data_IF_692081222479
#
_entry.id   IF_692081222479
#
_cell.length_a   1.000
_cell.length_b   1.000
_cell.length_c   1.000
_cell.angle_alpha   90.00
_cell.angle_beta   90.00
_cell.angle_gamma   90.00
#
_symmetry.space_group_name_H-M   'P 1'
#
loop_
_entity.id
_entity.type
_entity.pdbx_description
1 polymer ?
#
# COMPACT_ATOMS: atom_id res chain seq x y z
N UNK A 1 7.07 -15.25 32.02
CA UNK A 1 7.65 -13.49 31.03
C UNK A 1 6.15 -12.86 31.40
N UNK A 2 7.02 -11.37 32.50
CA UNK A 2 5.95 -10.56 33.02
C UNK A 2 4.71 -10.14 32.01
N UNK A 3 4.03 -9.86 32.31
CA UNK A 3 2.69 -8.80 31.39
C UNK A 3 3.31 -7.80 30.92
N UNK A 4 3.90 -6.71 31.62
CA UNK A 4 4.95 -6.23 30.71
C UNK A 4 6.02 -6.12 29.89
N UNK A 5 6.68 -7.37 29.70
CA UNK A 5 7.47 -7.75 28.85
C UNK A 5 7.38 -8.25 27.48
N UNK A 6 5.63 -8.94 27.60
CA UNK A 6 4.77 -9.33 26.40
C UNK A 6 4.30 -8.02 26.10
N UNK A 7 4.10 -6.72 26.96
CA UNK A 7 3.09 -5.93 25.95
C UNK A 7 4.89 -5.12 25.14
N UNK A 8 5.83 -5.16 25.82
CA UNK A 8 7.08 -4.44 25.05
C UNK A 8 6.92 -5.26 23.70
N UNK A 9 7.51 -6.31 23.82
CA UNK A 9 7.04 -6.74 22.40
C UNK A 9 6.07 -6.75 21.23
N UNK A 10 4.82 -7.18 21.88
CA UNK A 10 3.85 -6.91 21.06
C UNK A 10 4.41 -5.15 20.25
N UNK A 11 4.70 -4.40 20.94
CA UNK A 11 4.51 -2.77 20.75
C UNK A 11 5.80 -2.81 19.52
N UNK A 12 6.80 -3.38 19.68
CA UNK A 12 7.82 -3.70 18.98
C UNK A 12 7.68 -4.56 17.62
N UNK A 13 6.62 -5.77 17.68
CA UNK A 13 6.29 -6.28 16.79
C UNK A 13 5.28 -5.33 15.75
N UNK A 14 4.48 -4.45 16.75
CA UNK A 14 3.62 -3.30 15.60
C UNK A 14 4.62 -2.19 15.08
N UNK A 15 5.72 -1.51 15.47
CA UNK A 15 6.69 -0.69 14.67
C UNK A 15 7.60 -1.90 13.52
N UNK A 16 7.84 -2.82 13.56
CA UNK A 16 8.28 -3.29 12.48
C UNK A 16 7.35 -3.48 11.65
N UNK A 17 6.14 -4.45 12.08
CA UNK A 17 4.84 -4.18 11.21
C UNK A 17 4.64 -3.28 10.57
N UNK A 18 4.27 -2.15 11.23
CA UNK A 18 4.27 -1.06 10.92
C UNK A 18 5.41 -0.76 9.57
N UNK A 19 6.48 -0.01 9.67
CA UNK A 19 7.84 -0.15 8.95
C UNK A 19 7.61 -0.77 7.47
N UNK A 20 7.47 -2.41 7.65
CA UNK A 20 7.40 -3.68 6.91
C UNK A 20 6.32 -2.60 5.96
N UNK A 21 5.02 -2.88 6.46
CA UNK A 21 3.75 -1.70 5.45
C UNK A 21 3.81 -0.86 4.95
N UNK A 22 4.38 0.41 5.17
CA UNK A 22 4.92 1.23 4.99
C UNK A 22 5.45 1.64 3.59
N UNK A 23 6.71 0.87 3.70
CA UNK A 23 7.39 0.96 2.38
C UNK A 23 7.10 -0.32 1.14
N UNK A 24 6.71 -1.31 1.95
CA UNK A 24 5.55 -2.35 1.17
C UNK A 24 4.63 -2.03 0.15
N UNK A 25 3.93 -0.70 0.86
CA UNK A 25 2.67 -0.34 0.15
C UNK A 25 3.09 0.63 -0.60
N UNK A 26 3.52 1.61 -0.11
CA UNK A 26 4.37 2.68 -1.35
C UNK A 26 5.01 1.97 -2.30
N UNK A 27 5.59 1.10 -2.76
CA UNK A 27 5.89 0.06 -3.35
C UNK A 27 5.02 -0.34 -4.45
N UNK A 28 3.64 -0.73 -3.83
CA UNK A 28 3.16 -1.31 -4.78
C UNK A 28 1.98 -0.74 -4.99
N UNK A 29 1.78 0.43 -4.65
CA UNK A 29 1.36 1.30 -5.27
C UNK A 29 1.67 2.50 -6.64
N UNK A 30 3.02 2.20 -6.34
CA UNK A 30 4.19 3.06 -7.32
C UNK A 30 3.75 1.52 -8.42
N UNK A 31 4.19 0.72 -8.79
CA UNK A 31 4.31 -0.44 -9.42
C UNK A 31 2.67 -0.13 -10.14
N UNK A 32 1.16 0.04 -9.18
CA UNK A 32 0.02 0.12 -9.80
C UNK A 32 -0.33 0.88 -10.62
N UNK A 33 -0.11 2.21 -10.49
CA UNK A 33 -0.25 3.33 -10.90
C UNK A 33 0.89 3.74 -12.04
N UNK A 34 2.25 2.89 -12.02
CA UNK A 34 2.89 3.16 -13.49
C UNK A 34 2.31 2.19 -14.61
N UNK A 35 1.29 1.65 -14.91
CA UNK A 35 0.01 1.79 -15.69
C UNK A 35 -0.32 2.37 -16.01
N UNK A 36 -0.91 3.08 -15.44
CA UNK A 36 -1.53 4.76 -15.83
C UNK A 36 -1.12 5.94 -16.35
N UNK A 37 0.45 5.84 -15.71
CA UNK A 37 0.77 7.40 -15.32
C UNK A 37 2.17 7.47 -15.67
N UNK A 38 2.82 5.88 -16.16
CA UNK A 38 3.93 6.21 -16.71
C UNK A 38 4.77 6.06 -15.07
N UNK A 39 6.02 5.24 -15.49
CA UNK A 39 7.40 5.35 -14.76
C UNK A 39 8.14 6.52 -14.79
N UNK A 40 8.18 7.57 -14.38
CA UNK A 40 8.59 8.75 -14.79
C UNK A 40 9.13 9.57 -13.40
N UNK A 41 10.33 10.02 -13.20
CA UNK A 41 10.86 10.34 -12.24
C UNK A 41 10.39 11.32 -11.70
N UNK A 42 9.35 12.29 -12.62
CA UNK A 42 8.33 13.38 -11.97
C UNK A 42 6.94 12.54 -11.27
N UNK A 43 6.47 11.64 -11.80
CA UNK A 43 5.30 11.01 -11.52
C UNK A 43 5.65 10.36 -9.84
N UNK A 44 7.11 9.85 -9.66
CA UNK A 44 7.90 8.82 -8.43
C UNK A 44 7.86 10.34 -7.49
N UNK A 45 8.69 11.04 -8.03
CA UNK A 45 8.81 12.47 -6.89
C UNK A 45 7.57 13.40 -6.69
N UNK A 46 6.57 13.04 -7.06
CA UNK A 46 5.53 13.70 -6.86
C UNK A 46 4.58 12.78 -5.47
N UNK A 47 4.62 11.46 -5.93
CA UNK A 47 4.03 10.22 -4.97
C UNK A 47 4.76 10.50 -3.53
N UNK A 48 6.88 10.27 -3.82
CA UNK A 48 7.27 10.44 -2.45
C UNK A 48 7.22 11.77 -1.55
N UNK A 49 7.04 12.57 -2.40
CA UNK A 49 7.19 14.35 -1.90
C UNK A 49 5.86 13.88 -1.05
N UNK A 50 4.64 13.80 -1.50
CA UNK A 50 3.18 13.66 -0.86
C UNK A 50 3.44 12.76 0.72
N UNK A 51 3.63 11.15 0.53
CA UNK A 51 4.07 10.59 1.37
C UNK A 51 4.77 11.09 2.35
N UNK A 52 5.98 11.35 2.20
CA UNK A 52 6.95 12.15 3.05
C UNK A 52 6.32 13.13 3.94
N UNK A 53 5.75 14.12 3.43
CA UNK A 53 5.08 15.39 3.85
C UNK A 53 4.07 14.65 4.64
N UNK A 54 3.09 13.60 4.81
CA UNK A 54 1.88 13.35 5.39
C UNK A 54 2.64 12.29 6.72
N UNK A 55 3.52 11.40 6.25
CA UNK A 55 3.86 11.17 6.80
C UNK A 55 5.00 11.72 8.22
N UNK A 56 5.38 12.94 7.72
CA UNK A 56 5.87 14.52 8.19
C UNK A 56 5.09 14.68 9.49
N UNK A 57 3.73 14.56 8.64
CA UNK A 57 2.36 15.56 10.06
C UNK A 57 1.72 14.53 11.02
N UNK A 58 2.41 13.22 9.95
CA UNK A 58 2.04 12.11 11.51
C UNK A 58 2.93 11.89 12.23
N UNK A 59 4.02 12.09 12.62
CA UNK A 59 4.75 12.54 13.02
C UNK A 59 4.71 13.25 14.25
N UNK A 60 4.73 14.61 13.69
CA UNK A 60 4.21 15.65 14.68
C UNK A 60 2.90 15.19 15.14
N UNK A 61 1.99 14.91 14.96
CA UNK A 61 0.46 14.82 15.46
C UNK A 61 0.83 13.53 16.72
N UNK A 62 1.33 12.77 15.88
CA UNK A 62 1.95 11.28 17.09
C UNK A 62 2.46 12.11 18.56
N UNK A 63 3.30 12.75 18.32
CA UNK A 63 4.33 13.53 19.34
C UNK A 63 3.56 14.46 20.18
N UNK A 64 2.42 14.87 19.85
CA UNK A 64 1.77 15.58 20.70
C UNK A 64 0.47 15.01 21.83
N UNK A 65 0.11 13.36 21.30
CA UNK A 65 -0.74 12.94 21.70
C UNK A 65 -0.58 12.45 22.97
N UNK A 66 -1.55 12.52 24.26
CA UNK A 66 -0.88 12.27 25.84
C UNK A 66 -1.76 10.63 25.72
N UNK A 67 -1.18 9.50 25.96
CA UNK A 67 -1.63 8.69 25.98
C UNK A 67 -1.44 7.75 27.65
N UNK A 68 -2.96 7.72 28.14
CA UNK A 68 -2.24 6.79 29.83
C UNK A 68 -1.83 5.40 29.19
N UNK A 69 -1.07 5.21 30.04
CA UNK A 69 -0.60 3.62 30.26
C UNK A 69 -1.47 2.57 29.84
N UNK A 70 -2.62 2.58 30.14
CA UNK A 70 -2.84 1.07 30.05
C UNK A 70 -4.25 1.20 28.78
N UNK A 71 -4.08 2.77 27.71
CA UNK A 71 -4.72 2.40 26.48
C UNK A 71 -4.34 2.43 25.44
N UNK A 72 -2.64 2.10 25.41
CA UNK A 72 -2.17 2.55 24.37
C UNK A 72 -2.57 1.27 23.28
N UNK A 73 -3.07 0.23 23.61
CA UNK A 73 -3.41 -0.61 21.97
C UNK A 73 -4.73 -0.32 21.75
N UNK A 74 -5.80 0.36 22.41
CA UNK A 74 -7.01 0.95 22.12
C UNK A 74 -6.78 1.89 21.30
N UNK A 75 -5.60 2.92 21.20
CA UNK A 75 -5.19 4.10 20.65
C UNK A 75 -4.61 3.60 18.94
N UNK A 76 -3.94 2.59 19.05
CA UNK A 76 -3.24 1.45 17.83
C UNK A 76 -3.50 0.97 16.84
N UNK A 77 -4.61 0.24 17.51
CA UNK A 77 -5.45 -0.82 16.79
C UNK A 77 -6.21 -0.02 15.97
N UNK A 78 -7.09 0.92 16.05
CA UNK A 78 -7.60 1.56 15.16
C UNK A 78 -6.86 1.81 13.69
N UNK A 79 -5.91 2.57 13.86
CA UNK A 79 -4.70 3.08 13.32
C UNK A 79 -4.55 2.10 12.13
N UNK A 80 -4.19 0.81 12.38
CA UNK A 80 -3.60 -0.38 11.77
C UNK A 80 -5.03 -0.93 11.04
N UNK A 81 -6.12 -1.12 11.35
CA UNK A 81 -7.37 -1.28 10.61
C UNK A 81 -7.37 -0.20 9.68
N UNK A 82 -7.19 1.06 9.91
CA UNK A 82 -7.73 2.27 9.01
C UNK A 82 -6.37 1.61 7.92
N UNK A 83 -4.85 2.09 8.19
CA UNK A 83 -4.20 1.29 7.41
C UNK A 83 -4.45 0.35 6.59
N UNK A 84 -4.87 -0.55 7.07
CA UNK A 84 -5.50 -1.62 6.01
C UNK A 84 -6.34 -1.73 5.01
N UNK A 85 -7.36 -0.60 5.05
CA UNK A 85 -8.41 -0.28 4.42
C UNK A 85 -7.50 0.45 3.38
N UNK A 86 -7.20 1.63 3.64
CA UNK A 86 -6.69 2.30 2.91
C UNK A 86 -5.55 1.64 1.62
N UNK A 87 -4.71 0.47 2.42
CA UNK A 87 -3.73 -0.03 1.73
C UNK A 87 -4.79 -0.99 0.68
N UNK A 88 -5.72 -0.99 0.93
CA UNK A 88 -6.54 -1.88 -0.13
C UNK A 88 -7.36 -0.94 -1.26
N UNK A 89 -7.76 0.15 -0.70
CA UNK A 89 -8.54 1.35 -1.57
C UNK A 89 -7.60 2.02 -2.33
N UNK A 90 -6.03 2.22 -2.28
CA UNK A 90 -5.66 2.98 -2.68
C UNK A 90 -4.60 2.07 -3.35
N UNK A 91 -4.74 0.72 -3.66
CA UNK A 91 -4.03 -0.06 -4.33
C UNK A 91 -4.64 -1.00 -5.66
N UNK A 92 -6.27 -0.67 -5.09
CA UNK A 92 -6.84 -1.56 -5.90
C UNK A 92 -6.51 -0.83 -7.20
N UNK A 93 -6.04 -1.83 -8.58
CA UNK A 93 -6.62 -1.44 -9.80
C UNK A 93 -7.56 -1.25 -10.77
N UNK A 94 -9.06 -1.63 -10.22
CA UNK A 94 -10.21 -1.16 -10.33
C UNK A 94 -10.50 0.21 -9.90
N UNK A 95 -10.02 0.51 -8.55
CA UNK A 95 -10.24 2.05 -8.31
C UNK A 95 -9.02 2.90 -8.47
N UNK A 96 -8.48 2.38 -8.70
CA UNK A 96 -7.45 3.49 -9.69
C UNK A 96 -8.03 3.78 -11.27
N UNK A 97 -8.23 2.77 -11.58
CA UNK A 97 -9.07 2.91 -13.28
C UNK A 97 -9.90 4.11 -12.95
N UNK A 98 -10.99 3.44 -11.78
CA UNK A 98 -12.17 4.39 -11.98
C UNK A 98 -11.94 6.11 -11.64
N UNK A 99 -11.23 6.07 -10.75
CA UNK A 99 -10.05 7.50 -10.83
C UNK A 99 -9.89 7.76 -11.76
N UNK A 100 -9.01 7.54 -12.43
CA UNK A 100 -8.61 8.14 -13.83
C UNK A 100 -9.58 8.17 -15.00
N UNK A 101 -10.88 7.48 -14.91
CA UNK A 101 -11.67 7.96 -15.83
C UNK A 101 -12.27 8.91 -15.17
N UNK A 102 -12.78 8.85 -13.82
CA UNK A 102 -13.21 10.33 -13.51
C UNK A 102 -12.40 11.64 -13.18
N UNK A 103 -11.21 11.66 -13.46
CA UNK A 103 -10.78 12.58 -13.56
C UNK A 103 -10.71 13.10 -15.02
N UNK A 104 -10.44 12.24 -15.92
CA UNK A 104 -10.66 11.99 -17.25
C UNK A 104 -12.31 12.83 -17.96
N UNK A 105 -13.16 12.38 -17.36
CA UNK A 105 -14.16 12.82 -17.46
C UNK A 105 -14.91 14.22 -16.88
N UNK A 106 -13.59 14.91 -16.15
CA UNK A 106 -13.79 16.34 -15.10
C UNK A 106 -13.03 17.35 -16.03
N UNK A 107 -12.12 16.20 -17.27
CA UNK A 107 -11.35 17.30 -18.26
C UNK A 107 -9.75 17.81 -17.70
N UNK A 108 -9.34 16.98 -16.13
CA UNK A 108 -7.98 16.24 -16.04
C UNK A 108 -7.51 15.51 -16.53
N UNK A 109 -6.61 16.39 -17.78
CA UNK A 109 -5.80 15.22 -18.62
C UNK A 109 -4.37 15.43 -18.27
N UNK A 110 -3.53 16.18 -17.36
CA UNK A 110 -2.72 16.18 -17.02
C UNK A 110 -2.16 15.40 -16.18
N UNK A 111 -1.32 14.27 -16.40
CA UNK A 111 -0.90 13.26 -15.44
C UNK A 111 -0.49 13.97 -14.04
N UNK A 112 0.78 15.08 -13.92
CA UNK A 112 1.04 15.52 -12.99
C UNK A 112 -0.09 15.69 -11.85
N UNK A 113 -1.12 16.54 -12.81
CA UNK A 113 -2.35 16.52 -11.74
C UNK A 113 -2.79 15.94 -11.41
N UNK A 114 -3.02 14.83 -12.03
CA UNK A 114 -4.02 13.50 -11.98
C UNK A 114 -3.47 12.64 -10.69
N UNK A 115 -1.78 12.63 -10.55
CA UNK A 115 -0.66 12.08 -9.69
C UNK A 115 -1.11 12.66 -8.73
N UNK A 116 -0.66 14.06 -8.13
CA UNK A 116 -0.57 14.57 -7.56
C UNK A 116 -2.06 14.65 -6.47
N UNK A 117 -3.16 14.36 -7.33
CA UNK A 117 -4.59 14.99 -6.68
C UNK A 117 -4.74 13.27 -5.85
N UNK A 118 -4.72 12.41 -6.72
CA UNK A 118 -4.27 11.00 -6.73
C UNK A 118 -4.15 10.79 -5.09
N UNK A 119 -2.82 11.17 -4.84
CA UNK A 119 -1.74 11.12 -3.93
C UNK A 119 -2.26 11.67 -2.61
N UNK A 120 -2.87 12.93 -2.76
CA UNK A 120 -3.53 13.74 -1.71
C UNK A 120 -4.26 12.99 -1.01
N UNK A 121 -5.99 12.27 -2.32
CA UNK A 121 -6.93 11.68 -1.80
C UNK A 121 -6.92 10.54 -1.33
N UNK A 122 -6.24 9.52 -1.66
CA UNK A 122 -6.44 7.93 -1.53
C UNK A 122 -5.16 7.72 -0.93
N UNK A 123 -3.28 8.27 -1.27
CA UNK A 123 -1.99 7.93 -0.56
C UNK A 123 -1.99 8.19 0.63
N UNK A 124 -2.60 9.69 1.29
CA UNK A 124 -2.06 10.31 2.29
C UNK A 124 -2.33 9.68 3.60
N UNK A 125 -3.09 9.21 3.57
CA UNK A 125 -3.81 8.81 4.95
C UNK A 125 -3.33 7.26 5.48
N UNK A 126 -2.52 6.77 4.63
CA UNK A 126 -1.82 5.18 5.30
C UNK A 126 -0.07 6.04 5.65
N UNK A 127 0.52 6.64 4.96
CA UNK A 127 1.71 7.26 5.69
C UNK A 127 1.40 8.42 7.23
N UNK A 128 0.51 8.98 7.13
CA UNK A 128 0.19 9.82 7.95
C UNK A 128 0.14 9.14 9.30
N UNK A 129 -0.76 7.95 9.36
CA UNK A 129 -1.17 7.08 10.50
C UNK A 129 0.13 6.20 10.89
N UNK A 130 1.32 5.67 9.98
CA UNK A 130 2.33 5.11 9.88
C UNK A 130 3.10 6.11 10.75
N UNK A 131 3.01 7.20 10.83
CA UNK A 131 4.20 8.37 11.06
C UNK A 131 3.83 8.66 13.03
N UNK A 132 2.16 8.94 12.43
CA UNK A 132 1.39 8.93 13.94
C UNK A 132 1.62 7.46 14.93
N UNK A 133 1.73 6.53 14.29
CA UNK A 133 1.89 5.06 15.25
C UNK A 133 3.26 4.91 15.33
N UNK A 134 4.63 5.23 14.88
CA UNK A 134 5.98 5.64 15.13
C UNK A 134 6.43 6.56 16.73
N UNK A 135 5.66 7.95 16.26
CA UNK A 135 5.53 8.59 17.36
C UNK A 135 5.37 8.57 18.30
N UNK A 136 3.89 7.58 18.34
CA UNK A 136 3.17 7.15 19.40
C UNK A 136 3.62 6.26 20.25
N UNK A 137 4.73 5.58 19.31
CA UNK A 137 4.56 4.65 20.19
C UNK A 137 6.69 4.89 20.64
N UNK A 138 7.51 5.28 19.85
CA UNK A 138 8.26 6.09 20.39
C UNK A 138 8.06 6.79 21.47
N UNK A 139 7.39 8.26 22.41
CA UNK A 139 6.90 8.89 23.11
C UNK A 139 6.50 7.66 24.18
N UNK A 140 5.80 6.97 24.02
CA UNK A 140 5.68 5.96 25.04
C UNK A 140 6.04 5.50 25.39
N UNK A 141 7.07 4.46 24.84
CA UNK A 141 8.20 3.71 25.20
C UNK A 141 9.50 4.75 25.99
N UNK A 142 10.04 5.27 25.52
CA UNK A 142 10.37 6.42 26.29
C UNK A 142 10.96 6.55 27.44
N UNK A 143 9.12 6.80 28.09
CA UNK A 143 9.17 6.81 29.84
C UNK A 143 9.63 5.31 30.71
N UNK A 144 9.45 4.55 29.70
CA UNK A 144 10.81 3.38 30.34
C UNK A 144 11.77 2.96 30.25
N UNK A 145 12.30 4.02 29.14
CA UNK A 145 13.85 3.64 28.88
C UNK A 145 14.08 4.79 27.76
N UNK A 146 15.33 5.89 27.91
CA UNK A 146 15.73 6.84 27.23
C UNK A 146 15.85 5.79 25.80
N UNK A 147 16.65 5.16 25.97
CA UNK A 147 17.38 4.62 24.95
C UNK A 147 16.04 4.09 24.18
N UNK A 148 15.42 3.91 24.23
CA UNK A 148 13.93 3.32 23.14
C UNK A 148 12.99 3.63 22.20
N UNK A 149 13.78 5.13 21.94
CA UNK A 149 13.51 5.81 20.78
C UNK A 149 14.62 5.70 20.12
N UNK A 150 15.92 4.99 20.02
CA UNK A 150 16.70 5.20 19.05
C UNK A 150 16.29 3.84 18.66
N UNK A 151 16.09 2.41 19.33
CA UNK A 151 15.40 0.84 19.09
C UNK A 151 14.74 1.03 18.71
N UNK A 152 13.47 2.11 18.96
CA UNK A 152 12.23 2.13 17.70
C UNK A 152 12.46 2.58 16.69
N UNK A 153 13.14 3.98 16.59
CA UNK A 153 13.51 4.05 14.88
C UNK A 153 14.37 3.02 14.29
N UNK A 154 15.24 2.35 14.90
CA UNK A 154 16.05 1.03 14.23
C UNK A 154 15.46 -0.29 13.89
N UNK A 155 14.05 -0.40 14.64
CA UNK A 155 13.09 -1.78 14.62
C UNK A 155 12.42 -1.09 13.29
N UNK A 156 12.08 0.14 12.97
CA UNK A 156 10.72 0.51 12.28
C UNK A 156 11.85 0.86 10.60
N UNK A 157 13.09 1.24 11.10
CA UNK A 157 13.89 0.57 9.65
C UNK A 157 14.32 -0.35 9.19
N UNK A 158 14.40 -1.19 10.12
CA UNK A 158 14.68 -2.60 9.50
C UNK A 158 13.43 -3.27 9.11
N UNK A 159 12.12 -2.56 9.11
CA UNK A 159 10.94 -3.04 9.01
C UNK A 159 10.90 -2.74 7.74
N UNK A 160 11.42 -1.46 7.28
CA UNK A 160 10.72 -0.93 6.18
C UNK A 160 11.70 -1.28 5.27
N UNK A 161 13.17 -1.87 5.35
CA UNK A 161 14.66 -2.01 4.89
C UNK A 161 13.71 -3.55 3.89
N UNK A 162 13.65 -4.45 5.37
CA UNK A 162 12.95 -5.76 5.02
C UNK A 162 11.68 -5.63 3.75
N UNK A 163 10.51 -4.49 4.29
CA UNK A 163 9.70 -4.61 3.60
C UNK A 163 9.95 -4.28 1.86
N UNK A 164 10.81 -3.52 1.71
CA UNK A 164 10.85 -2.81 0.45
C UNK A 164 11.70 -4.18 -0.45
N UNK A 165 12.91 -4.72 0.45
CA UNK A 165 13.46 -5.85 -0.36
C UNK A 165 12.61 -7.30 -0.16
N UNK A 166 11.92 -7.85 0.21
CA UNK A 166 10.74 -8.53 0.24
C UNK A 166 9.53 -8.15 -0.90
N UNK A 167 9.04 -7.57 -0.68
CA UNK A 167 7.91 -6.72 -1.75
C UNK A 167 8.53 -6.84 -3.07
N UNK A 168 9.72 -6.50 -3.69
CA UNK A 168 9.30 -5.90 -4.50
C UNK A 168 10.89 -7.32 -5.40
N UNK A 169 11.72 -8.11 -4.73
CA UNK A 169 12.35 -9.24 -4.87
C UNK A 169 11.60 -10.30 -5.14
N UNK A 170 10.70 -10.60 -3.58
CA UNK A 170 9.74 -12.08 -3.21
C UNK A 170 8.40 -11.94 -3.53
N UNK A 171 7.13 -10.48 -3.16
CA UNK A 171 6.19 -10.81 -3.09
C UNK A 171 5.68 -10.26 -4.63
N UNK A 172 6.17 -9.23 -5.22
CA UNK A 172 5.57 -8.78 -6.41
C UNK A 172 6.07 -10.24 -7.51
N UNK A 173 7.34 -10.12 -7.74
CA UNK A 173 7.24 -11.50 -8.62
C UNK A 173 6.76 -13.02 -8.72
N UNK A 174 6.52 -13.15 -7.51
CA UNK A 174 6.29 -14.70 -7.27
C UNK A 174 4.49 -14.69 -6.96
N UNK A 175 4.14 -13.78 -6.05
CA UNK A 175 2.65 -13.87 -5.86
C UNK A 175 1.73 -13.33 -6.60
N UNK A 176 2.27 -11.76 -7.60
CA UNK A 176 1.53 -10.59 -8.65
C UNK A 176 1.59 -9.46 -7.27
N UNK A 177 1.54 -8.21 -7.93
CA UNK A 177 1.03 -7.16 -7.30
C UNK A 177 0.03 -6.99 -6.22
N UNK A 178 -1.34 -7.59 -7.08
CA UNK A 178 -2.23 -7.61 -6.23
C UNK A 178 -2.38 -8.64 -4.62
N UNK A 179 -2.13 -9.55 -4.82
CA UNK A 179 -1.59 -10.97 -3.87
C UNK A 179 -0.74 -9.92 -2.55
N UNK A 180 0.13 -9.00 -2.96
CA UNK A 180 1.09 -8.20 -2.21
C UNK A 180 0.45 -7.57 -1.38
N UNK A 181 -0.63 -6.65 -2.08
CA UNK A 181 -1.80 -5.45 -1.54
C UNK A 181 -2.17 -6.67 -0.50
N UNK A 182 -3.02 -7.33 -0.69
CA UNK A 182 -4.09 -8.00 -0.35
C UNK A 182 -2.80 -8.78 1.43
N UNK A 183 -1.77 -9.38 1.31
CA UNK A 183 -0.24 -9.57 2.18
C UNK A 183 -0.54 -8.42 3.10
N UNK A 184 0.04 -6.92 2.63
CA UNK A 184 0.06 -6.12 3.55
C UNK A 184 -1.12 -5.68 4.85
N UNK A 185 -1.94 -5.73 3.54
CA UNK A 185 -3.35 -5.19 4.53
C UNK A 185 -3.80 -6.78 5.26
N UNK A 186 -3.81 -7.90 5.43
CA UNK A 186 -3.42 -8.93 6.15
C UNK A 186 -2.65 -8.51 7.25
N UNK A 187 -1.50 -8.21 7.13
CA UNK A 187 -0.65 -7.97 8.12
C UNK A 187 -0.44 -6.73 8.95
N UNK A 188 -1.31 -5.73 8.07
CA UNK A 188 -2.18 -4.65 9.16
C UNK A 188 -3.01 -5.21 10.04
N UNK A 189 -4.02 -5.82 9.42
CA UNK A 189 -5.04 -6.42 10.32
C UNK A 189 -4.58 -7.56 11.25
N UNK A 190 -3.62 -8.19 11.34
CA UNK A 190 -2.88 -8.92 12.43
C UNK A 190 -2.30 -8.27 13.63
N UNK A 191 -1.86 -7.37 13.13
CA UNK A 191 -0.93 -5.94 13.64
C UNK A 191 -1.84 -5.68 14.86
N UNK A 192 -3.09 -4.94 13.74
CA UNK A 192 -4.49 -4.68 14.80
C UNK A 192 -5.01 -5.97 15.79
N UNK A 193 -5.07 -7.05 15.80
CA UNK A 193 -5.80 -8.36 15.97
C UNK A 193 -4.88 -8.57 17.61
N UNK A 194 -3.46 -8.59 17.71
CA UNK A 194 -2.26 -8.67 18.15
C UNK A 194 -2.09 -7.60 19.33
N UNK A 195 -2.61 -6.35 18.83
CA UNK A 195 -3.02 -5.46 19.85
C UNK A 195 -4.38 -5.26 20.53
N UNK A 196 -5.33 -6.46 20.18
CA UNK A 196 -6.08 -6.42 20.80
C UNK A 196 -7.33 -5.87 20.70
N UNK A 197 -7.80 -5.49 19.14
CA UNK A 197 -8.97 -5.20 18.43
C UNK A 197 -9.78 -6.30 18.37
N UNK A 198 -11.17 -5.87 18.93
CA UNK A 198 -12.06 -6.65 18.58
C UNK A 198 -13.40 -6.67 17.84
N UNK A 199 -12.78 -5.13 16.62
CA UNK A 199 -13.73 -5.81 16.25
C UNK A 199 -13.27 -6.32 14.58
N UNK A 200 -13.45 -7.72 14.64
CA UNK A 200 -13.31 -9.20 13.93
C UNK A 200 -13.84 -8.67 12.74
N UNK A 201 -15.67 -8.10 13.08
CA UNK A 201 -16.78 -8.87 11.16
C UNK A 201 -16.02 -7.00 10.84
N UNK A 202 -15.66 -6.19 10.98
CA UNK A 202 -15.01 -5.05 10.15
C UNK A 202 -13.91 -5.58 9.36
N UNK A 203 -12.65 -5.89 10.19
CA UNK A 203 -11.63 -6.77 9.96
C UNK A 203 -12.03 -8.12 8.95
N UNK A 204 -12.67 -8.84 8.71
CA UNK A 204 -13.07 -9.71 7.47
C UNK A 204 -13.78 -9.14 6.76
N UNK A 205 -14.76 -7.79 6.75
CA UNK A 205 -15.20 -6.93 5.63
C UNK A 205 -13.73 -6.49 4.72
N UNK A 206 -12.86 -6.13 5.44
CA UNK A 206 -11.66 -5.17 4.63
C UNK A 206 -10.98 -6.88 4.06
N UNK A 207 -11.23 -7.43 4.31
CA UNK A 207 -10.09 -8.70 3.67
C UNK A 207 -11.02 -9.10 2.31
N UNK A 208 -12.36 -8.92 3.10
CA UNK A 208 -13.49 -9.53 2.16
C UNK A 208 -13.30 -8.60 0.92
N UNK A 209 -13.74 -7.43 0.72
CA UNK A 209 -13.05 -6.45 0.18
C UNK A 209 -11.44 -6.60 -0.70
N UNK A 210 -10.57 -6.69 0.50
CA UNK A 210 -9.44 -7.15 -0.46
C UNK A 210 -9.33 -7.95 -1.42
N UNK A 211 -9.84 -9.25 -1.50
CA UNK A 211 -9.73 -10.72 -1.97
C UNK A 211 -10.99 -9.77 -3.14
N UNK A 212 -11.98 -9.33 -3.07
CA UNK A 212 -12.79 -9.26 -4.43
C UNK A 212 -12.41 -7.92 -5.31
N UNK A 213 -11.49 -6.86 -4.66
CA UNK A 213 -11.26 -5.74 -5.65
C UNK A 213 -9.73 -6.18 -6.07
N UNK A 214 -8.95 -7.12 -6.11
CA UNK A 214 -8.22 -7.69 -6.06
C UNK A 214 -7.82 -9.10 -6.93
N UNK A 215 -9.38 -9.71 -7.46
CA UNK A 215 -8.88 -10.85 -8.07
C UNK A 215 -8.82 -10.79 -9.06
N UNK A 216 -7.50 -11.81 -9.82
CA UNK A 216 -6.68 -12.10 -10.90
C UNK A 216 -8.09 -12.16 -11.71
N UNK A 217 -8.90 -12.87 -11.88
CA UNK A 217 -10.23 -13.56 -12.57
C UNK A 217 -10.79 -12.07 -13.31
N UNK A 218 -11.06 -11.22 -12.02
CA UNK A 218 -11.95 -10.04 -12.51
C UNK A 218 -11.06 -9.21 -13.50
N UNK A 219 -9.16 -8.97 -13.34
CA UNK A 219 -8.23 -8.22 -13.88
C UNK A 219 -8.60 -8.98 -15.42
N UNK A 220 -8.33 -10.02 -15.41
CA UNK A 220 -8.25 -11.00 -16.79
C UNK A 220 -9.69 -10.84 -17.40
N UNK A 221 -10.79 -11.11 -16.94
CA UNK A 221 -12.18 -10.59 -17.43
C UNK A 221 -12.57 -9.48 -18.49
N UNK A 222 -12.07 -8.59 -17.34
CA UNK A 222 -12.64 -6.55 -17.28
C UNK A 222 -11.69 -5.83 -18.42
N UNK A 223 -10.41 -6.42 -17.36
CA UNK A 223 -9.15 -5.13 -18.28
C UNK A 223 -8.21 -6.25 -18.84
N UNK A 224 -8.28 -7.67 -18.98
CA UNK A 224 -7.49 -8.72 -20.52
C UNK A 224 -6.48 -8.89 -19.35
N UNK A 225 -6.45 -8.44 -18.31
CA UNK A 225 -4.58 -8.38 -17.98
C UNK A 225 -4.50 -9.59 -17.49
N UNK A 226 -3.29 -10.40 -17.85
CA UNK A 226 -2.67 -11.54 -18.02
C UNK A 226 -1.73 -11.75 -16.86
N UNK A 227 -1.37 -10.55 -16.69
CA UNK A 227 0.25 -10.71 -16.05
C UNK A 227 0.20 -9.62 -14.91
N UNK A 228 0.39 -9.34 -13.84
CA UNK A 228 0.49 -7.91 -13.35
C UNK A 228 1.83 -8.69 -12.14
N UNK A 229 3.44 -7.92 -12.50
CA UNK A 229 4.39 -8.48 -12.08
C UNK A 229 4.92 -7.03 -11.39
N UNK A 230 6.03 -7.14 -10.93
CA UNK A 230 6.79 -6.20 -10.50
C UNK A 230 7.45 -5.53 -11.60
N UNK A 231 7.86 -6.00 -12.88
CA UNK A 231 8.24 -5.62 -13.92
C UNK A 231 7.18 -4.52 -14.53
N UNK A 232 5.86 -5.04 -15.06
CA UNK A 232 5.27 -4.67 -16.23
C UNK A 232 3.54 -5.44 -15.89
N UNK A 233 2.72 -4.67 -16.06
CA UNK A 233 1.52 -5.17 -16.34
C UNK A 233 1.62 -5.41 -18.02
N UNK A 234 1.10 -6.74 -17.98
CA UNK A 234 0.44 -7.24 -19.42
C UNK A 234 -0.71 -7.43 -19.89
N UNK A 235 -1.65 -6.63 -20.72
CA UNK A 235 -2.51 -7.19 -21.07
C UNK A 235 -2.75 -7.57 -22.62
N UNK A 236 -4.02 -8.35 -23.38
CA UNK A 236 -4.12 -8.96 -24.39
C UNK A 236 -5.31 -8.15 -24.59
N UNK A 237 -5.57 -7.46 -25.84
CA UNK A 237 -6.40 -6.30 -26.53
C UNK A 237 -6.43 -7.38 -28.12
N UNK A 238 -8.09 -7.22 -28.54
CA UNK A 238 -8.25 -7.65 -29.77
C UNK A 238 -7.76 -5.80 -30.75
N UNK A 239 -7.03 -6.17 -32.12
CA UNK A 239 -6.46 -4.97 -32.42
C UNK A 239 -8.25 -5.07 -33.00
N UNK A 240 -8.26 -3.64 -34.04
CA UNK A 240 -9.16 -3.05 -34.76
C UNK A 240 -10.05 -3.98 -35.98
N UNK A 241 -9.13 -4.68 -36.47
CA UNK A 241 -8.88 -5.21 -37.57
C UNK A 241 -9.41 -6.64 -36.99
N UNK A 242 -10.00 -7.18 -35.82
CA UNK A 242 -10.80 -8.19 -35.14
C UNK A 242 -9.99 -9.65 -35.66
N UNK A 243 -9.02 -9.58 -35.92
CA UNK A 243 -8.12 -10.73 -36.46
C UNK A 243 -6.72 -10.67 -35.87
N UNK A 244 -6.00 -9.78 -35.29
CA UNK A 244 -4.58 -9.59 -34.37
C UNK A 244 -4.98 -9.14 -32.98
N UNK A 245 -4.88 -9.87 -32.23
CA UNK A 245 -4.32 -9.54 -30.98
C UNK A 245 -2.56 -8.70 -30.62
N UNK A 246 -3.46 -7.76 -29.82
CA UNK A 246 -1.84 -6.93 -29.13
C UNK A 246 -1.84 -6.88 -27.97
N UNK A 247 -0.26 -7.35 -27.94
CA UNK A 247 0.39 -7.25 -26.63
C UNK A 247 0.21 -6.00 -25.80
N UNK A 248 -0.10 -5.32 -24.42
CA UNK A 248 0.21 -4.17 -24.03
C UNK A 248 0.96 -4.32 -22.68
N UNK A 249 2.00 -3.51 -22.78
CA UNK A 249 2.96 -3.33 -21.74
C UNK A 249 2.81 -2.36 -21.27
N UNK A 250 2.34 -2.07 -19.68
CA UNK A 250 2.18 -0.45 -18.98
C UNK A 250 1.32 -0.15 -19.42
N UNK A 251 0.14 -0.52 -20.86
CA UNK A 251 -0.42 0.69 -21.30
C UNK A 251 0.00 0.93 -22.94
N UNK A 252 1.25 0.39 -23.57
CA UNK A 252 2.15 0.78 -24.55
C UNK A 252 1.86 -0.19 -25.10
N UNK A 253 1.17 -0.10 -27.06
CA UNK A 253 1.77 -1.54 -27.62
C UNK A 253 3.07 -2.29 -27.67
N UNK A 254 3.27 -4.02 -27.00
CA UNK A 254 4.43 -4.17 -27.16
C UNK A 254 4.92 -4.72 -28.63
N UNK A 255 4.07 -5.55 -29.36
CA UNK A 255 3.91 -6.91 -29.98
C UNK A 255 2.49 -6.75 -30.75
N UNK A 256 2.64 -6.88 -31.80
CA UNK A 256 1.06 -7.43 -32.11
C UNK A 256 1.39 -8.89 -33.15
N UNK A 257 0.10 -9.84 -33.08
CA UNK A 257 0.26 -11.24 -33.45
C UNK A 257 -0.94 -11.52 -34.30
N UNK A 258 -0.49 -11.38 -35.58
CA UNK A 258 -1.97 -11.25 -36.48
C UNK A 258 -2.31 -13.70 -37.01
N UNK A 259 -3.47 -13.73 -36.82
CA UNK A 259 -3.46 -15.38 -37.25
C UNK A 259 -3.43 -15.32 -38.48
N UNK A 260 -2.93 -14.25 -39.47
CA UNK A 260 -2.92 -14.59 -41.03
C UNK A 260 -1.56 -15.04 -41.55
N UNK A 261 -0.91 -16.00 -41.87
CA UNK A 261 0.13 -16.90 -41.45
C UNK A 261 0.97 -15.57 -42.95
N UNK A 262 0.66 -15.01 -43.39
CA UNK A 262 1.07 -13.77 -44.58
C UNK A 262 1.91 -12.76 -43.97
N UNK A 263 1.70 -12.63 -42.77
CA UNK A 263 2.75 -11.23 -42.01
C UNK A 263 3.51 -11.59 -40.61
#
# INVERSE_FOLDING_TARGET
MSAKAKLKYVLFGAVFAGGFASLSLELAVMRQLSGFVGSTAVTASIIIGVLLAFMSLGYYRGSTVSIRRNRIRQVLAPDFIVIALMSVLASSYILIDLYFWAMNGLGIRSTVAQTFVYSLLLLSAAPYLFGKVTAVLSRYLHRFDRNNTGRIMAVDTVGSVLGSILTTLVLMPFVGVNHTVMLIAAAALLTAWLLGSRQIVLMLFIMLAAFSLNRDRLLLEVYHIVENNAVSTISVEEADDGRSKIMMMNGGGASKVSEDPEF
#
